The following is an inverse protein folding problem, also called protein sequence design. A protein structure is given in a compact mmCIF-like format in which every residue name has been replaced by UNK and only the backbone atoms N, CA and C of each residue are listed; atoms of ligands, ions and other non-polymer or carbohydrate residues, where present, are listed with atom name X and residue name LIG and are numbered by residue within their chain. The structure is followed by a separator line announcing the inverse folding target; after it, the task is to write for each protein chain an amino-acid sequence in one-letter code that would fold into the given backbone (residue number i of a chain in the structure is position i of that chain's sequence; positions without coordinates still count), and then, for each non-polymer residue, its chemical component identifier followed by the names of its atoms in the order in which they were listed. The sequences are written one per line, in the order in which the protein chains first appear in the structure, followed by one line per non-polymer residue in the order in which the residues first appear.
data_IF_804909589504
#
_entry.id   IF_804909589504
#
_cell.length_a   1.000
_cell.length_b   1.000
_cell.length_c   1.000
_cell.angle_alpha   90.00
_cell.angle_beta   90.00
_cell.angle_gamma   90.00
#
_symmetry.space_group_name_H-M   'P 1'
#
loop_
_entity.id
_entity.type
_entity.pdbx_description
1 polymer ?
#
# COMPACT_ATOMS: atom_id res chain seq x y z
N UNK A 1 0.61 -13.45 13.95
CA UNK A 1 0.15 -13.26 12.47
C UNK A 1 0.49 -11.91 12.04
N UNK A 2 0.94 -11.90 10.85
CA UNK A 2 1.01 -10.73 10.59
C UNK A 2 -0.02 -10.08 9.43
N UNK A 3 0.49 -8.60 9.36
CA UNK A 3 -0.35 -7.75 8.24
C UNK A 3 0.74 -6.79 7.42
N UNK A 4 0.68 -7.01 6.08
CA UNK A 4 1.09 -6.81 5.72
C UNK A 4 0.43 -5.76 4.59
N UNK A 5 0.65 -4.39 3.98
CA UNK A 5 0.56 -2.91 3.60
C UNK A 5 1.25 -2.95 2.87
N UNK A 6 1.40 -3.39 1.41
CA UNK A 6 2.25 -3.23 0.02
C UNK A 6 1.43 -2.10 -0.76
N UNK A 7 2.09 -0.75 -0.58
CA UNK A 7 1.82 0.10 -1.52
C UNK A 7 3.12 1.09 -2.60
N UNK A 8 2.43 2.18 -3.61
CA UNK A 8 3.58 2.93 -3.61
C UNK A 8 3.07 2.95 -5.74
N UNK A 9 2.91 4.08 -6.21
CA UNK A 9 2.85 4.25 -8.05
C UNK A 9 3.23 2.92 -8.77
N UNK A 10 2.00 2.69 -9.86
CA UNK A 10 2.19 1.83 -10.44
C UNK A 10 3.66 1.98 -11.23
N UNK A 11 3.73 0.60 -11.69
CA UNK A 11 4.78 -0.01 -11.95
C UNK A 11 6.25 -0.41 -11.32
N UNK A 12 5.83 0.03 -10.15
CA UNK A 12 7.30 -0.51 -8.62
C UNK A 12 7.37 -1.52 -8.01
N UNK A 13 6.99 -2.86 -9.16
CA UNK A 13 6.96 -3.65 -8.91
C UNK A 13 6.64 -4.35 -7.42
N UNK A 14 5.22 -4.13 -6.90
CA UNK A 14 4.02 -4.56 -5.98
C UNK A 14 4.36 -6.02 -6.05
N UNK A 15 3.57 -6.34 -7.28
CA UNK A 15 3.32 -8.01 -7.40
C UNK A 15 4.32 -9.13 -6.81
N UNK A 16 5.71 -8.65 -7.35
CA UNK A 16 6.92 -9.22 -7.14
C UNK A 16 6.76 -9.44 -5.49
N UNK A 17 7.13 -8.41 -4.85
CA UNK A 17 6.99 -8.59 -3.41
C UNK A 17 5.68 -9.38 -2.76
N UNK A 18 4.54 -9.79 -3.33
CA UNK A 18 3.82 -9.94 -3.03
C UNK A 18 4.05 -11.26 -3.18
N UNK A 19 4.32 -11.78 -4.50
CA UNK A 19 4.14 -13.31 -4.96
C UNK A 19 5.23 -14.05 -4.22
N UNK A 20 6.07 -12.89 -3.24
CA UNK A 20 7.26 -13.47 -2.86
C UNK A 20 7.30 -13.88 -1.10
N UNK A 21 5.77 -13.11 -0.46
CA UNK A 21 5.29 -13.58 0.53
C UNK A 21 4.63 -14.79 0.43
N UNK A 22 4.05 -15.24 -0.82
CA UNK A 22 3.00 -16.01 -0.82
C UNK A 22 3.94 -17.40 -1.15
N UNK A 23 4.98 -17.23 -1.91
CA UNK A 23 6.41 -18.35 -1.71
C UNK A 23 6.64 -18.79 -0.67
N UNK A 24 6.81 -18.20 0.20
CA UNK A 24 7.38 -17.95 1.89
C UNK A 24 6.43 -18.38 2.79
N UNK A 25 5.35 -18.43 3.01
CA UNK A 25 4.61 -18.68 3.92
C UNK A 25 3.71 -19.71 4.00
N UNK A 26 2.63 -20.53 4.41
CA UNK A 26 1.74 -21.51 4.29
C UNK A 26 0.71 -21.03 3.78
N UNK A 27 -0.12 -20.06 4.58
CA UNK A 27 -1.28 -19.59 4.43
C UNK A 27 -1.39 -17.88 4.44
N UNK A 28 -1.46 -17.58 2.94
CA UNK A 28 -1.52 -15.95 2.94
C UNK A 28 -2.63 -15.69 2.32
N UNK A 29 -3.54 -14.73 2.71
CA UNK A 29 -4.54 -13.85 2.38
C UNK A 29 -4.18 -12.75 1.77
N UNK A 30 -4.63 -13.33 0.80
CA UNK A 30 -4.28 -11.63 -0.74
C UNK A 30 -5.64 -10.65 -0.04
N UNK A 31 -5.46 -9.46 -0.07
CA UNK A 31 -6.51 -8.63 0.14
C UNK A 31 -6.16 -7.70 -1.29
N UNK A 32 -7.20 -7.26 -2.69
CA UNK A 32 -6.57 -6.24 -3.23
C UNK A 32 -8.01 -5.43 -2.64
N UNK A 33 -7.28 -4.31 -2.95
CA UNK A 33 -8.35 -3.08 -2.31
C UNK A 33 -8.32 -2.12 -4.03
N UNK A 34 -9.50 -2.60 -4.31
CA UNK A 34 -9.48 -2.02 -6.02
C UNK A 34 -10.76 -1.01 -5.54
N UNK A 35 -11.17 -0.29 -6.81
CA UNK A 35 -11.88 1.02 -6.95
C UNK A 35 -12.98 0.66 -6.20
N UNK A 36 -13.64 1.17 -5.73
CA UNK A 36 -14.80 0.76 -5.16
C UNK A 36 -16.40 0.38 -6.64
N UNK A 37 -17.23 0.10 -6.57
CA UNK A 37 -18.36 0.32 -7.29
C UNK A 37 -19.34 0.78 -6.46
N UNK A 38 -19.52 2.28 -6.96
CA UNK A 38 -20.57 3.04 -6.53
C UNK A 38 -22.14 3.19 -7.29
N UNK A 39 -22.41 3.26 -6.40
CA UNK A 39 -23.81 2.81 -6.95
C UNK A 39 -24.59 4.90 -7.70
N UNK A 40 -25.73 4.88 -8.43
CA UNK A 40 -25.51 6.36 -8.80
C UNK A 40 -26.60 6.79 -7.35
N UNK A 41 -25.75 7.81 -7.07
CA UNK A 41 -25.84 8.85 -6.15
C UNK A 41 -25.16 8.13 -4.57
N UNK A 42 -24.49 7.73 -4.70
CA UNK A 42 -23.66 7.16 -3.22
C UNK A 42 -22.27 8.60 -3.39
N UNK A 43 -21.58 8.68 -2.45
CA UNK A 43 -20.46 9.45 -2.20
C UNK A 43 -19.39 8.21 -2.59
N UNK A 44 -18.26 8.13 -3.79
CA UNK A 44 -17.01 7.41 -3.72
C UNK A 44 -16.28 7.51 -2.56
N UNK A 45 -15.69 8.46 -1.70
CA UNK A 45 -15.27 8.43 -0.77
C UNK A 45 -15.82 7.86 0.52
N UNK A 46 -17.23 8.35 1.07
CA UNK A 46 -17.50 7.24 1.73
C UNK A 46 -17.75 5.92 1.75
N UNK A 47 -18.18 5.26 0.47
CA UNK A 47 -17.97 3.79 -0.10
C UNK A 47 -16.38 3.43 -0.15
N UNK A 48 -15.12 3.58 -0.02
CA UNK A 48 -13.92 3.92 0.05
C UNK A 48 -13.86 3.95 1.54
N UNK A 49 -14.14 4.52 2.31
CA UNK A 49 -13.96 4.23 4.13
C UNK A 49 -14.44 3.64 4.54
N UNK A 50 -15.90 2.78 3.66
CA UNK A 50 -16.56 1.67 4.20
C UNK A 50 -15.81 0.79 4.15
N UNK A 51 -15.03 0.27 3.10
CA UNK A 51 -14.39 -0.72 2.80
C UNK A 51 -13.34 -1.09 3.17
N UNK A 52 -12.17 -0.27 3.38
CA UNK A 52 -10.78 -0.36 4.46
C UNK A 52 -11.79 -0.60 5.68
N UNK A 53 -12.34 0.06 6.56
CA UNK A 53 -12.64 -0.51 7.84
C UNK A 53 -13.17 -2.12 7.36
N UNK A 54 -14.20 -2.22 6.46
CA UNK A 54 -14.72 -3.52 6.21
C UNK A 54 -13.31 -4.80 6.26
N UNK A 55 -12.12 -4.33 5.79
CA UNK A 55 -11.18 -5.11 5.47
C UNK A 55 -10.13 -5.09 6.55
N UNK A 56 -10.09 -4.38 7.25
CA UNK A 56 -9.56 -3.96 8.61
C UNK A 56 -10.23 -5.27 10.06
N UNK A 57 -11.40 -4.23 9.63
CA UNK A 57 -12.35 -5.63 10.89
C UNK A 57 -12.12 -6.97 10.18
N UNK A 58 -12.08 -7.46 8.98
CA UNK A 58 -12.40 -8.70 8.71
C UNK A 58 -10.50 -9.29 9.10
N UNK A 59 -9.47 -8.53 8.92
CA UNK A 59 -8.35 -8.79 9.49
C UNK A 59 -8.17 -9.11 11.16
N UNK A 60 -9.01 -7.99 11.58
CA UNK A 60 -9.23 -8.51 13.17
C UNK A 60 -9.88 -10.00 13.16
N UNK A 61 -10.59 -10.11 12.81
CA UNK A 61 -11.27 -11.79 12.30
C UNK A 61 -10.33 -12.98 12.51
N UNK A 62 -10.06 -12.44 11.20
CA UNK A 62 -9.02 -13.48 10.67
C UNK A 62 -7.95 -14.12 11.50
N UNK A 63 -7.25 -13.12 12.27
CA UNK A 63 -6.38 -13.23 13.93
C UNK A 63 -6.74 -14.27 14.51
N UNK A 64 -8.04 -14.04 14.76
CA UNK A 64 -9.13 -14.60 16.13
C UNK A 64 -9.20 -16.15 16.03
N UNK A 65 -9.59 -16.82 14.20
CA UNK A 65 -9.34 -17.98 13.82
C UNK A 65 -7.77 -18.53 13.90
N UNK A 66 -7.03 -18.10 13.58
CA UNK A 66 -5.16 -18.42 13.55
C UNK A 66 -4.99 -19.61 12.39
N UNK A 67 -5.46 -19.97 11.60
CA UNK A 67 -5.49 -20.42 10.40
C UNK A 67 -5.12 -19.67 9.46
N UNK A 68 -4.69 -17.99 9.60
CA UNK A 68 -3.72 -17.61 8.48
C UNK A 68 -2.57 -16.77 9.19
N UNK A 69 -1.38 -17.47 8.24
CA UNK A 69 -0.15 -16.87 8.96
C UNK A 69 0.25 -15.20 8.68
N UNK A 70 -0.24 -14.81 7.57
CA UNK A 70 0.04 -13.44 7.06
C UNK A 70 -1.39 -12.96 6.16
N UNK A 71 -1.60 -11.59 6.26
CA UNK A 71 -2.78 -10.99 5.50
C UNK A 71 -1.53 -9.80 4.95
N UNK A 72 -1.77 -10.14 3.17
CA UNK A 72 -1.16 -9.06 2.64
C UNK A 72 -2.08 -8.32 1.95
N UNK A 73 -1.76 -6.59 2.39
CA UNK A 73 -2.89 -5.87 1.23
C UNK A 73 -2.36 -4.86 0.36
N UNK A 74 -2.94 -5.70 -1.20
CA UNK A 74 -1.92 -5.39 -2.32
C UNK A 74 -3.02 -3.83 -2.50
N UNK A 75 -2.21 -2.55 -2.18
CA UNK A 75 -3.08 -1.37 -1.92
C UNK A 75 -4.09 -1.40 -0.85
N UNK A 76 -4.21 -0.11 0.00
CA UNK A 76 -4.43 0.10 0.49
C UNK A 76 -5.32 1.75 0.64
N UNK A 77 -6.10 2.17 1.63
CA UNK A 77 -6.19 3.12 2.44
C UNK A 77 -4.73 4.68 2.49
N UNK A 78 -3.66 4.23 2.36
CA UNK A 78 -2.86 5.37 1.67
C UNK A 78 -3.15 5.32 0.37
N UNK A 79 -2.98 4.54 -0.35
CA UNK A 79 -3.50 4.54 -2.24
C UNK A 79 -4.38 5.31 -2.45
N UNK A 80 -5.87 5.61 -1.18
CA UNK A 80 -6.36 6.29 -1.41
C UNK A 80 -5.86 8.09 -1.56
N UNK A 81 -5.10 8.47 -0.32
CA UNK A 81 -4.55 9.12 0.26
C UNK A 81 -4.18 10.47 -1.31
N UNK A 82 -3.16 9.45 -2.44
CA UNK A 82 -2.83 9.26 -3.77
C UNK A 82 -3.72 9.86 -4.57
N UNK A 83 -4.72 8.67 -4.86
CA UNK A 83 -5.37 8.90 -6.36
C UNK A 83 -6.64 9.40 -5.94
N UNK A 84 -7.24 9.62 -4.52
CA UNK A 84 -8.24 10.35 -4.26
C UNK A 84 -8.07 11.57 -4.19
N UNK A 85 -7.17 11.99 -4.25
CA UNK A 85 -6.49 13.45 -4.26
C UNK A 85 -6.75 14.15 -6.38
N UNK A 86 -5.46 13.14 -6.71
CA UNK A 86 -5.32 13.25 -7.91
C UNK A 86 -6.48 13.30 -8.54
N UNK A 87 -7.45 12.37 -8.84
CA UNK A 87 -8.09 11.59 -9.26
C UNK A 87 -9.81 11.76 -9.12
N UNK A 88 -9.67 11.78 -7.93
CA UNK A 88 -11.37 11.88 -7.33
C UNK A 88 -11.77 12.93 -6.81
N UNK A 89 -10.63 14.32 -6.69
CA UNK A 89 -11.40 15.25 -5.84
C UNK A 89 -11.29 15.05 -4.37
N UNK A 90 -10.78 14.10 -4.19
CA UNK A 90 -10.86 13.84 -2.63
C UNK A 90 -10.08 14.88 -1.13
N UNK A 91 -11.11 15.18 -0.62
CA UNK A 91 -10.73 15.95 0.50
C UNK A 91 -9.80 15.27 1.28
N UNK A 92 -8.91 16.07 1.34
CA UNK A 92 -7.28 15.96 1.79
C UNK A 92 -7.35 15.46 3.45
N UNK A 93 -8.30 16.36 3.72
CA UNK A 93 -8.79 16.07 5.50
C UNK A 93 -9.41 15.13 5.84
N UNK A 94 -10.34 15.12 5.32
CA UNK A 94 -10.92 13.63 5.30
C UNK A 94 -10.67 12.23 5.20
N UNK A 95 -9.55 12.23 4.23
CA UNK A 95 -8.77 10.78 3.89
C UNK A 95 -7.70 10.80 4.99
N UNK A 96 -6.88 11.77 5.50
CA UNK A 96 -5.95 11.69 6.58
C UNK A 96 -6.87 11.38 8.09
N UNK A 97 -8.08 11.61 7.99
CA UNK A 97 -9.04 11.15 9.15
C UNK A 97 -9.04 9.95 9.43
N UNK A 98 -9.73 9.30 8.27
CA UNK A 98 -9.87 8.23 7.64
C UNK A 98 -8.31 6.84 8.30
N UNK A 99 -7.26 7.81 7.63
CA UNK A 99 -5.73 7.01 7.66
C UNK A 99 -5.84 6.97 9.25
N UNK A 100 -6.13 7.75 9.87
CA UNK A 100 -5.82 7.92 11.28
C UNK A 100 -6.47 6.87 12.54
N UNK A 101 -7.89 7.11 11.68
CA UNK A 101 -9.18 5.62 12.60
C UNK A 101 -8.26 4.30 12.30
N UNK A 102 -8.19 3.88 10.76
CA UNK A 102 -7.95 2.88 10.36
C UNK A 102 -7.01 2.56 11.18
N UNK A 103 -5.42 3.27 11.24
CA UNK A 103 -4.20 2.70 11.58
C UNK A 103 -4.29 2.35 13.40
N UNK A 104 -5.12 3.66 13.72
CA UNK A 104 -5.57 3.52 15.25
C UNK A 104 -6.10 2.16 15.61
N UNK A 105 -7.26 1.66 14.60
CA UNK A 105 -7.87 0.67 15.23
C UNK A 105 -7.12 -0.66 15.08
N UNK A 106 -6.15 -0.41 13.65
CA UNK A 106 -5.40 -1.78 13.35
C UNK A 106 -4.34 -1.93 14.64
N UNK A 107 -3.69 -0.88 15.29
CA UNK A 107 -3.17 -0.66 16.28
C UNK A 107 -3.61 -1.52 17.61
N UNK A 108 -4.70 -1.38 18.10
CA UNK A 108 -5.69 -1.64 18.41
C UNK A 108 -5.92 -2.92 18.92
N UNK A 109 -5.89 -3.46 17.87
CA UNK A 109 -5.91 -5.42 18.17
C UNK A 109 -4.62 -5.59 17.44
N UNK A 110 -4.18 -5.96 17.04
CA UNK A 110 -2.38 -6.30 16.54
C UNK A 110 -1.38 -5.59 17.28
N UNK A 111 0.00 -6.19 17.96
CA UNK A 111 1.03 -5.82 18.17
C UNK A 111 2.07 -4.98 16.82
N UNK A 112 2.15 -3.60 17.54
CA UNK A 112 2.72 -2.68 16.95
C UNK A 112 3.66 -3.55 15.42
N UNK A 113 4.36 -4.44 15.89
CA UNK A 113 5.53 -5.26 14.85
C UNK A 113 4.86 -6.15 13.97
N UNK A 114 3.78 -6.70 14.57
CA UNK A 114 2.94 -7.34 13.46
C UNK A 114 2.23 -6.85 12.28
N UNK A 115 1.93 -5.37 12.24
CA UNK A 115 1.69 -4.71 11.44
C UNK A 115 2.54 -3.86 10.34
N UNK A 116 2.70 -4.31 9.21
CA UNK A 116 3.88 -3.60 8.28
C UNK A 116 3.32 -3.06 7.27
N UNK A 117 3.91 -1.32 7.22
CA UNK A 117 4.04 -0.90 5.95
C UNK A 117 5.14 -1.00 4.99
N UNK A 118 4.64 -1.32 4.28
CA UNK A 118 5.73 -1.50 2.98
C UNK A 118 5.33 -0.01 1.61
N UNK A 119 6.50 0.78 1.49
CA UNK A 119 6.03 1.86 0.56
C UNK A 119 7.35 1.33 -0.90
N UNK A 120 7.03 1.09 -1.92
CA UNK A 120 7.79 0.98 -2.73
C UNK A 120 7.63 2.15 -3.93
N UNK A 121 8.81 2.68 -4.29
CA UNK A 121 8.94 4.21 -4.97
C UNK A 121 9.88 4.46 -5.40
N UNK A 122 9.67 5.57 -6.21
CA UNK A 122 11.02 5.78 -7.09
C UNK A 122 11.62 6.86 -6.95
N UNK A 123 13.23 7.92 -6.84
CA UNK A 123 13.19 9.00 -6.88
C UNK A 123 13.27 9.96 -8.74
N UNK A 124 13.00 8.62 -9.40
CA UNK A 124 13.05 8.88 -11.09
C UNK A 124 11.66 9.08 -11.15
N UNK A 125 11.03 9.78 -12.04
CA UNK A 125 9.29 10.06 -12.83
C UNK A 125 10.02 9.36 -13.72
N UNK A 126 10.87 9.64 -14.69
CA UNK A 126 11.81 9.09 -16.08
C UNK A 126 11.74 7.74 -16.27
N UNK A 127 11.79 6.90 -15.09
CA UNK A 127 12.45 5.50 -14.75
C UNK A 127 10.63 4.90 -14.67
N UNK A 128 9.50 5.68 -14.09
CA UNK A 128 8.70 4.78 -14.04
C UNK A 128 7.95 5.17 -15.20
N UNK A 129 8.10 6.28 -15.86
CA UNK A 129 7.19 6.24 -17.79
C UNK A 129 8.12 5.34 -18.11
N UNK A 130 9.32 4.82 -18.04
CA UNK A 130 10.07 3.74 -19.12
C UNK A 130 9.21 2.63 -18.85
N UNK A 131 9.23 2.43 -17.72
CA UNK A 131 8.44 1.23 -17.39
C UNK A 131 6.83 0.87 -17.41
N UNK A 132 6.40 1.84 -18.02
CA UNK A 132 4.74 1.95 -18.08
C UNK A 132 4.42 1.20 -18.60
N UNK A 133 3.43 0.16 -18.34
CA UNK A 133 2.56 -0.52 -19.33
C UNK A 133 1.83 -0.51 -20.24
N UNK A 134 0.89 1.14 -19.74
CA UNK A 134 0.11 1.73 -20.65
C UNK A 134 -1.37 1.27 -20.01
N UNK A 135 -1.36 0.63 -18.59
CA UNK A 135 -2.34 0.86 -17.68
C UNK A 135 -2.29 1.21 -16.43
N UNK A 136 -1.67 2.59 -16.30
CA UNK A 136 -1.40 3.34 -15.16
C UNK A 136 -2.29 4.50 -15.27
N UNK A 137 -3.06 4.55 -14.09
CA UNK A 137 -4.25 6.05 -13.59
C UNK A 137 -3.16 7.36 -14.07
N UNK A 138 -2.06 7.61 -14.05
CA UNK A 138 -1.57 8.89 -14.85
C UNK A 138 -1.14 8.62 -16.45
N UNK A 139 -1.59 7.46 -17.05
CA UNK A 139 -1.28 7.51 -18.48
C UNK A 139 -0.33 8.37 -18.82
N UNK A 140 0.75 7.65 -18.36
CA UNK A 140 2.52 8.16 -18.77
C UNK A 140 2.43 8.96 -18.58
N UNK A 141 1.64 10.52 -17.93
CA UNK A 141 1.51 12.02 -17.85
C UNK A 141 2.81 12.32 -16.24
N UNK A 142 4.10 12.96 -16.95
CA UNK A 142 4.88 13.23 -16.23
C UNK A 142 4.42 13.62 -14.73
N UNK A 143 4.20 14.72 -14.97
CA UNK A 143 3.46 15.40 -13.74
C UNK A 143 2.45 15.00 -12.68
N UNK A 144 1.61 13.95 -13.25
CA UNK A 144 1.21 13.12 -12.55
C UNK A 144 1.48 12.10 -12.03
N UNK A 145 2.51 11.26 -12.41
CA UNK A 145 3.50 10.63 -12.01
C UNK A 145 4.46 11.34 -10.71
N UNK A 146 4.68 12.42 -10.98
CA UNK A 146 5.70 12.93 -9.82
C UNK A 146 4.95 13.49 -8.78
N UNK A 147 3.75 13.83 -9.05
CA UNK A 147 2.54 13.98 -7.98
C UNK A 147 2.68 12.82 -7.45
N UNK A 148 2.52 11.81 -7.90
CA UNK A 148 1.70 10.24 -7.16
C UNK A 148 3.01 10.16 -6.23
N UNK A 149 4.25 10.36 -6.52
CA UNK A 149 5.65 10.19 -5.94
C UNK A 149 5.44 10.94 -5.06
N UNK A 150 5.28 12.41 -5.05
CA UNK A 150 5.13 12.87 -3.53
C UNK A 150 4.25 13.12 -2.54
N UNK A 151 2.73 12.35 -2.94
CA UNK A 151 1.97 12.05 -2.44
C UNK A 151 2.17 10.95 -1.42
N UNK A 152 2.76 10.12 -2.29
CA UNK A 152 3.27 8.65 -1.50
C UNK A 152 4.07 8.72 -0.34
N UNK A 153 5.33 10.01 -0.61
CA UNK A 153 6.26 10.20 0.44
C UNK A 153 5.63 11.18 1.43
N UNK A 154 4.36 12.34 1.46
CA UNK A 154 3.64 12.39 2.10
C UNK A 154 3.05 11.50 3.35
N UNK A 155 2.32 10.75 2.39
CA UNK A 155 1.38 9.35 3.67
C UNK A 155 2.39 8.59 3.91
N UNK A 156 3.40 8.43 3.62
CA UNK A 156 4.45 7.46 4.54
C UNK A 156 5.14 8.58 5.89
N UNK A 157 5.11 9.42 5.64
CA UNK A 157 5.61 10.58 6.82
C UNK A 157 4.29 10.39 7.55
N UNK A 158 3.18 10.41 7.62
CA UNK A 158 1.93 10.82 8.23
C UNK A 158 1.52 9.14 8.70
N UNK A 159 1.89 7.86 8.09
CA UNK A 159 1.11 6.55 8.99
C UNK A 159 2.37 6.43 10.55
N UNK A 160 1.40 6.19 11.17
CA UNK A 160 1.78 5.49 12.42
C UNK A 160 2.34 4.16 12.81
N UNK A 161 2.27 3.65 11.52
CA UNK A 161 2.82 1.98 11.40
C UNK A 161 3.91 1.89 11.47
N UNK A 162 4.60 0.62 11.85
CA UNK A 162 6.39 0.50 11.63
C UNK A 162 6.11 0.31 9.72
N UNK A 163 7.22 0.90 9.04
CA UNK A 163 7.08 1.10 8.31
C UNK A 163 8.12 0.83 7.42
N UNK A 164 8.67 0.97 6.49
CA UNK A 164 9.65 0.82 5.56
C UNK A 164 9.31 1.04 4.07
N UNK A 165 10.62 2.26 3.55
CA UNK A 165 10.19 2.49 2.00
C UNK A 165 11.51 2.23 1.36
N UNK A 166 11.52 1.37 0.33
CA UNK A 166 11.95 0.75 -0.56
C UNK A 166 12.30 1.30 -2.14
N UNK A 167 13.13 2.47 -2.29
CA UNK A 167 13.28 2.79 -3.50
C UNK A 167 13.78 1.65 -4.76
N UNK A 168 12.89 1.42 -5.76
CA UNK A 168 13.50 0.48 -7.19
C UNK A 168 14.71 1.07 -7.54
N UNK A 169 15.33 2.39 -7.30
CA UNK A 169 16.20 2.77 -8.16
C UNK A 169 17.18 3.29 -7.51
N UNK A 170 18.80 3.42 -7.77
CA UNK A 170 19.90 3.87 -7.53
C UNK A 170 20.61 5.64 -8.91
N UNK A 171 20.10 6.60 -8.40
CA UNK A 171 20.30 7.51 -9.52
C UNK A 171 19.62 6.59 -10.65
N UNK A 172 19.59 7.12 -11.74
CA UNK A 172 18.72 6.50 -12.90
C UNK A 172 18.74 5.01 -13.38
N UNK A 173 19.10 3.84 -12.61
CA UNK A 173 19.12 2.66 -12.47
C UNK A 173 18.12 1.72 -12.08
N UNK A 174 17.38 1.27 -12.30
CA UNK A 174 16.53 0.68 -11.37
C UNK A 174 17.66 -0.31 -10.26
N UNK A 175 17.24 -0.59 -9.62
CA UNK A 175 17.47 -1.58 -8.75
C UNK A 175 17.49 -3.13 -9.38
N UNK A 176 18.16 -4.11 -9.02
CA UNK A 176 17.82 -6.28 -9.14
C UNK A 176 17.09 -6.32 -8.36
N UNK A 177 15.36 -6.98 -8.71
CA UNK A 177 14.67 -7.52 -8.05
C UNK A 177 15.27 -8.14 -7.08
N UNK A 178 16.53 -9.08 -6.57
CA UNK A 178 16.98 -9.11 -5.64
C UNK A 178 17.35 -8.77 -4.61
N UNK A 179 17.96 -7.20 -4.69
CA UNK A 179 18.03 -6.11 -3.68
C UNK A 179 17.38 -6.05 -3.02
N UNK A 180 15.99 -5.82 -3.91
CA UNK A 180 14.70 -5.37 -3.50
C UNK A 180 14.06 -6.32 -2.47
N UNK A 181 14.55 -7.59 -2.99
CA UNK A 181 14.03 -8.59 -1.90
C UNK A 181 14.52 -9.16 -0.74
N UNK A 182 15.95 -8.90 -0.60
CA UNK A 182 16.86 -8.48 0.31
C UNK A 182 16.57 -7.91 1.36
N UNK A 183 16.13 -6.28 1.29
CA UNK A 183 16.30 -5.53 1.56
C UNK A 183 14.30 -5.91 2.56
N UNK A 184 13.41 -5.77 1.51
CA UNK A 184 12.25 -5.84 1.84
C UNK A 184 12.35 -7.60 3.33
N UNK A 185 12.80 -8.66 2.63
CA UNK A 185 12.96 -9.59 3.96
C UNK A 185 13.76 -9.23 5.19
N UNK A 186 14.62 -8.49 4.80
CA UNK A 186 16.06 -7.76 5.94
C UNK A 186 14.01 -7.08 7.49
N UNK A 187 13.85 -6.28 6.63
CA UNK A 187 12.88 -5.57 7.29
C UNK A 187 11.47 -6.34 7.80
N UNK A 188 10.69 -7.38 7.18
CA UNK A 188 9.55 -8.21 7.61
C UNK A 188 10.41 -8.96 8.61
N UNK A 189 11.67 -9.41 8.78
CA UNK A 189 12.43 -10.19 9.72
C UNK A 189 12.73 -9.46 10.85
N UNK A 190 13.06 -8.20 10.82
CA UNK A 190 13.53 -7.22 12.01
C UNK A 190 12.68 -7.43 12.97
N UNK A 191 11.98 -8.00 13.50
CA UNK A 191 10.70 -7.86 14.31
C UNK A 191 10.17 -9.56 15.20
N UNK A 192 11.76 -10.09 14.44
CA UNK A 192 11.77 -11.70 15.61
C UNK A 192 12.69 -11.75 17.02
#
# INVERSE_FOLDING_TARGET
MKVIIIEGPDNTGKNTLIQSIIDNNKVVKLVHCDKPEVEPGDDPFEEQCRTFYIHAYNAVQDKLRKDIDVIVFNRYYQGEYVYGQIYRNGDRKKIKEMIKITEEYLLKNFDYDDILYVQLNSSSVNLLKKNDDGKSLSEANMYKMQREIDLFNEVYEYSILKKHKILINDGDNFRTREDILIEFNDFINTGI
#
